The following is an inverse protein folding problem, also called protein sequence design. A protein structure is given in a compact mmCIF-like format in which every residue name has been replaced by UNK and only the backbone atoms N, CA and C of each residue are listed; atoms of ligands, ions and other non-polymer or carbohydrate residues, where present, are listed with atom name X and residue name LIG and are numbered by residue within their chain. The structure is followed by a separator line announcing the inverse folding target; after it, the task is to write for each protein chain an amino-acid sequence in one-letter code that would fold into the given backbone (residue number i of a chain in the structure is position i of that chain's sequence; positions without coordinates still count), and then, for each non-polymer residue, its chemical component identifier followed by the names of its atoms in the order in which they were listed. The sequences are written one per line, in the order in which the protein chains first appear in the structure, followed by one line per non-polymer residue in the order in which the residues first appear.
data_IF_593347015872
#
_entry.id   IF_593347015872
#
_cell.length_a   1.000
_cell.length_b   1.000
_cell.length_c   1.000
_cell.angle_alpha   90.00
_cell.angle_beta   90.00
_cell.angle_gamma   90.00
#
_symmetry.space_group_name_H-M   'P 1'
#
loop_
_entity.id
_entity.type
_entity.pdbx_description
1 polymer ?
#
# COMPACT_ATOMS: atom_id res chain seq x y z
N UNK A 1 4.04 -43.35 28.36
CA UNK A 1 4.46 -41.97 29.13
C UNK A 1 5.25 -41.36 28.57
N UNK A 2 4.61 -39.89 27.46
CA UNK A 2 5.69 -39.78 26.74
C UNK A 2 6.51 -38.37 27.36
N UNK A 3 7.94 -38.52 28.11
CA UNK A 3 8.62 -37.60 28.42
C UNK A 3 9.14 -36.89 27.30
N UNK A 4 8.31 -35.52 27.24
CA UNK A 4 8.60 -34.09 26.65
C UNK A 4 9.35 -33.46 27.24
N UNK A 5 10.86 -34.13 26.98
CA UNK A 5 11.86 -33.36 27.67
C UNK A 5 12.14 -32.29 26.74
N UNK A 6 12.18 -31.15 27.06
CA UNK A 6 13.02 -29.95 25.82
C UNK A 6 14.37 -30.50 25.91
N UNK A 7 14.75 -30.38 24.67
CA UNK A 7 16.19 -30.61 24.39
C UNK A 7 17.09 -29.63 25.21
N UNK A 8 18.24 -29.71 26.09
CA UNK A 8 18.89 -29.40 26.72
C UNK A 8 19.73 -28.11 25.74
N UNK A 9 20.16 -28.82 25.10
CA UNK A 9 20.80 -27.39 23.86
C UNK A 9 19.75 -25.96 23.52
N UNK A 10 18.54 -26.46 23.33
CA UNK A 10 17.43 -25.28 22.73
C UNK A 10 16.87 -24.81 24.32
N UNK A 11 17.08 -25.51 25.23
CA UNK A 11 16.83 -24.18 26.69
C UNK A 11 17.61 -23.41 26.86
N UNK A 12 19.49 -23.81 26.82
CA UNK A 12 20.48 -22.95 27.11
C UNK A 12 20.66 -22.60 26.21
N UNK A 13 20.22 -21.95 24.81
CA UNK A 13 20.24 -21.05 23.55
C UNK A 13 18.95 -19.98 24.05
N UNK A 14 17.98 -20.78 24.02
CA UNK A 14 16.80 -19.66 24.91
C UNK A 14 17.36 -18.96 26.48
N UNK A 15 17.68 -19.35 26.99
CA UNK A 15 18.41 -18.78 28.42
C UNK A 15 19.22 -17.74 28.10
N UNK A 16 20.29 -17.96 27.04
CA UNK A 16 21.34 -17.38 26.33
C UNK A 16 20.34 -15.96 25.54
N UNK A 17 19.84 -16.57 24.77
CA UNK A 17 18.83 -15.29 23.90
C UNK A 17 18.47 -14.17 24.72
N UNK A 18 17.39 -15.15 26.02
CA UNK A 18 16.85 -13.71 27.18
C UNK A 18 17.83 -13.10 27.96
N UNK A 19 19.31 -13.45 27.94
CA UNK A 19 20.16 -12.83 28.77
C UNK A 19 20.83 -11.67 27.96
N UNK A 20 21.11 -12.02 26.59
CA UNK A 20 21.65 -10.91 25.50
C UNK A 20 20.87 -9.76 25.01
N UNK A 21 19.60 -10.59 24.67
CA UNK A 21 18.32 -8.98 24.06
C UNK A 21 17.50 -8.94 24.83
N UNK A 22 16.82 -7.80 24.90
CA UNK A 22 16.27 -7.15 25.61
C UNK A 22 14.88 -7.68 25.72
N UNK A 23 13.79 -7.64 26.50
CA UNK A 23 12.37 -7.99 26.36
C UNK A 23 11.41 -7.52 25.27
N UNK A 24 11.85 -6.17 25.21
CA UNK A 24 10.77 -5.34 24.69
C UNK A 24 11.48 -5.58 22.70
N UNK A 25 12.96 -6.78 22.48
CA UNK A 25 13.20 -7.02 20.98
C UNK A 25 13.12 -8.40 21.14
N UNK A 26 12.47 -9.16 21.89
CA UNK A 26 12.61 -10.36 21.70
C UNK A 26 11.05 -11.16 22.03
N UNK A 27 10.30 -11.55 21.89
CA UNK A 27 9.15 -12.11 21.87
C UNK A 27 9.25 -14.14 21.58
N UNK A 28 9.18 -15.05 22.57
CA UNK A 28 9.19 -16.25 22.61
C UNK A 28 7.53 -16.68 22.69
N UNK A 29 7.01 -17.39 21.66
CA UNK A 29 6.11 -18.12 22.17
C UNK A 29 5.51 -19.67 22.50
N UNK A 30 5.10 -20.22 23.44
CA UNK A 30 5.36 -21.87 24.19
C UNK A 30 4.25 -22.31 23.76
N UNK A 31 4.31 -23.77 23.34
CA UNK A 31 2.83 -24.28 22.72
C UNK A 31 2.76 -24.90 24.04
N UNK A 32 1.15 -25.48 24.07
CA UNK A 32 -0.06 -25.78 25.29
C UNK A 32 1.14 -27.27 26.00
N UNK A 33 2.66 -27.61 25.95
CA UNK A 33 3.55 -28.41 26.50
C UNK A 33 4.51 -27.53 27.07
N UNK A 34 4.64 -26.07 27.10
CA UNK A 34 5.96 -25.78 27.65
C UNK A 34 6.89 -25.65 26.26
N UNK A 35 6.76 -26.12 25.51
CA UNK A 35 8.14 -26.52 24.33
C UNK A 35 8.18 -24.97 23.39
N UNK A 36 8.64 -24.35 23.09
CA UNK A 36 9.45 -22.99 22.14
C UNK A 36 9.03 -23.24 20.86
N UNK A 37 7.48 -22.81 20.30
CA UNK A 37 7.16 -22.86 18.84
C UNK A 37 7.67 -22.00 17.88
N UNK A 38 8.05 -20.54 18.51
CA UNK A 38 7.57 -19.43 17.46
C UNK A 38 8.34 -18.64 17.98
N UNK A 39 9.84 -18.01 17.67
CA UNK A 39 10.57 -16.89 18.01
C UNK A 39 10.81 -15.86 16.98
N UNK A 40 10.13 -14.28 18.02
CA UNK A 40 10.01 -13.51 16.82
C UNK A 40 10.77 -11.78 17.44
N UNK A 41 12.04 -11.63 16.69
CA UNK A 41 13.01 -10.52 17.08
C UNK A 41 13.27 -9.51 16.13
N UNK A 42 13.36 -8.63 16.55
CA UNK A 42 13.90 -7.14 16.05
C UNK A 42 14.94 -6.58 16.15
N UNK A 43 15.59 -7.07 14.77
CA UNK A 43 17.11 -6.55 14.91
C UNK A 43 17.16 -5.38 14.16
N UNK A 44 18.22 -4.87 14.65
CA UNK A 44 19.02 -3.26 14.34
C UNK A 44 20.29 -3.59 13.70
N UNK A 45 21.12 -2.51 12.94
CA UNK A 45 22.52 -2.91 12.75
C UNK A 45 23.22 -2.57 13.99
N UNK A 46 24.47 -3.22 13.88
CA UNK A 46 25.40 -2.67 15.34
C UNK A 46 25.98 -1.73 15.24
N UNK A 47 25.54 -0.18 15.18
CA UNK A 47 26.06 0.79 15.31
C UNK A 47 26.74 1.33 16.48
N UNK A 48 26.91 0.79 17.46
CA UNK A 48 27.61 1.36 18.46
C UNK A 48 27.06 2.13 19.39
N UNK A 49 25.36 1.54 19.85
CA UNK A 49 24.47 1.44 20.52
C UNK A 49 23.87 3.05 20.17
N UNK A 50 23.92 3.83 19.14
CA UNK A 50 23.76 5.01 18.50
C UNK A 50 22.22 4.70 17.76
N UNK A 51 21.07 4.52 18.26
CA UNK A 51 19.85 4.54 18.12
C UNK A 51 19.35 5.18 16.64
N UNK A 52 19.77 6.62 17.05
CA UNK A 52 19.88 7.81 15.74
C UNK A 52 20.35 7.20 14.29
N UNK A 53 21.63 6.40 14.63
CA UNK A 53 22.76 6.18 13.60
C UNK A 53 21.73 4.74 12.34
N UNK A 54 20.74 4.35 13.52
CA UNK A 54 20.42 2.79 13.12
C UNK A 54 19.23 3.19 12.06
N UNK A 55 19.30 2.85 10.79
CA UNK A 55 18.24 3.50 9.08
C UNK A 55 18.11 2.20 8.92
N UNK A 56 18.00 1.20 9.20
CA UNK A 56 17.46 -0.41 8.64
C UNK A 56 17.21 -1.29 9.85
N UNK A 57 16.15 -1.96 9.72
CA UNK A 57 15.68 -3.34 10.79
C UNK A 57 14.92 -3.66 9.90
N UNK A 58 14.86 -5.00 10.43
CA UNK A 58 13.98 -6.14 10.16
C UNK A 58 13.43 -6.83 11.29
N UNK A 59 12.50 -8.08 11.59
CA UNK A 59 11.93 -8.68 11.79
C UNK A 59 12.38 -9.99 11.83
N UNK A 60 13.15 -10.83 12.39
CA UNK A 60 13.49 -12.40 11.68
C UNK A 60 12.64 -12.88 13.16
N UNK A 61 11.81 -13.53 12.11
CA UNK A 61 10.76 -14.83 12.68
C UNK A 61 11.27 -15.88 12.47
N UNK A 62 11.46 -16.70 13.50
CA UNK A 62 11.94 -18.14 13.65
C UNK A 62 11.02 -19.36 14.14
N UNK A 63 9.96 -19.89 13.21
CA UNK A 63 9.62 -21.42 13.39
C UNK A 63 10.53 -22.83 14.35
N UNK A 64 10.18 -23.14 15.27
CA UNK A 64 11.20 -24.30 15.57
C UNK A 64 10.40 -25.67 15.62
N UNK A 65 10.31 -26.32 14.45
CA UNK A 65 9.78 -27.39 14.14
C UNK A 65 10.08 -28.60 15.22
N UNK A 66 9.22 -29.48 15.64
CA UNK A 66 9.46 -30.48 16.30
C UNK A 66 10.97 -31.62 16.31
N UNK A 67 11.62 -31.73 17.08
CA UNK A 67 12.85 -32.16 16.42
C UNK A 67 14.34 -31.29 15.91
N UNK A 68 14.23 -29.86 16.12
CA UNK A 68 14.96 -29.10 16.64
C UNK A 68 16.18 -29.15 17.65
N UNK A 69 17.20 -28.92 17.69
CA UNK A 69 18.03 -28.23 16.58
C UNK A 69 18.31 -29.61 15.45
N UNK A 70 18.08 -30.91 15.55
CA UNK A 70 18.56 -31.73 15.04
C UNK A 70 17.51 -31.50 13.34
N UNK A 71 16.77 -31.02 13.15
CA UNK A 71 15.55 -30.51 11.78
C UNK A 71 15.96 -29.26 11.94
N UNK A 72 16.44 -28.32 10.91
CA UNK A 72 16.04 -26.76 10.17
C UNK A 72 15.20 -26.44 10.51
N UNK A 73 15.07 -25.12 11.35
CA UNK A 73 14.34 -24.63 11.76
C UNK A 73 13.97 -23.92 10.27
N UNK A 74 12.44 -23.49 10.09
CA UNK A 74 12.05 -22.63 9.13
C UNK A 74 11.84 -21.06 9.68
N UNK A 75 12.58 -20.23 8.92
CA UNK A 75 12.46 -18.62 9.20
C UNK A 75 11.94 -18.29 8.08
N UNK A 76 11.77 -16.36 8.54
CA UNK A 76 11.03 -15.31 7.72
C UNK A 76 11.60 -14.29 8.02
N UNK A 77 12.28 -13.33 7.01
CA UNK A 77 12.11 -12.02 7.62
C UNK A 77 11.02 -11.23 7.11
N UNK A 78 10.71 -10.27 8.01
CA UNK A 78 9.37 -9.59 8.22
C UNK A 78 9.60 -7.86 8.38
N UNK A 79 8.95 -7.10 8.07
CA UNK A 79 8.98 -5.76 8.20
C UNK A 79 9.92 -5.06 7.54
N UNK A 80 10.73 -5.42 6.76
CA UNK A 80 11.88 -4.18 6.57
C UNK A 80 11.79 -3.42 6.23
N UNK A 81 12.51 -2.83 6.91
CA UNK A 81 12.62 -0.77 7.03
C UNK A 81 13.66 -0.59 6.14
N UNK A 82 13.37 0.25 5.17
CA UNK A 82 15.00 0.87 5.01
C UNK A 82 15.80 -0.20 3.80
N UNK A 83 15.50 -0.88 3.51
CA UNK A 83 15.93 -2.45 3.06
C UNK A 83 14.66 -2.70 1.53
N UNK A 84 16.10 -2.52 0.22
CA UNK A 84 15.43 -3.19 -0.96
C UNK A 84 15.25 -4.55 -1.08
N UNK A 85 14.05 -5.23 -2.07
CA UNK A 85 13.95 -6.27 -1.90
C UNK A 85 15.12 -7.40 -2.61
N UNK A 86 15.80 -7.07 -3.20
CA UNK A 86 17.06 -7.78 -3.50
C UNK A 86 17.96 -8.15 -2.25
N UNK A 87 18.36 -7.21 -1.65
CA UNK A 87 19.18 -7.69 -0.23
C UNK A 87 18.17 -8.36 0.86
N UNK A 88 16.93 -7.91 0.80
CA UNK A 88 16.22 -8.76 1.99
C UNK A 88 16.30 -10.34 1.25
N UNK A 89 15.61 -10.35 0.07
CA UNK A 89 16.14 -12.00 -0.80
C UNK A 89 17.69 -12.69 -0.36
N UNK A 90 18.64 -12.21 -0.66
CA UNK A 90 19.80 -12.32 -0.15
C UNK A 90 20.00 -12.75 1.54
N UNK A 91 19.47 -11.80 2.17
CA UNK A 91 19.82 -12.28 3.75
C UNK A 91 18.64 -13.35 3.67
N UNK A 92 17.35 -13.91 3.68
CA UNK A 92 17.02 -14.84 3.38
C UNK A 92 17.58 -16.19 3.10
N UNK A 93 18.17 -16.08 1.95
CA UNK A 93 18.83 -17.27 0.86
C UNK A 93 20.04 -17.76 2.06
N UNK A 94 20.71 -16.32 2.46
CA UNK A 94 22.03 -16.56 3.07
C UNK A 94 21.70 -16.97 4.54
N UNK A 95 20.48 -16.76 5.12
CA UNK A 95 20.05 -17.57 6.66
C UNK A 95 19.68 -18.48 6.27
N UNK A 96 18.90 -18.88 5.41
CA UNK A 96 18.46 -20.83 5.06
C UNK A 96 19.86 -21.46 4.58
N UNK A 97 20.95 -20.47 4.28
CA UNK A 97 22.04 -21.32 3.94
C UNK A 97 22.64 -21.67 5.21
N UNK A 98 22.79 -20.83 6.65
CA UNK A 98 23.14 -20.96 7.54
C UNK A 98 22.32 -22.36 8.24
N UNK A 99 20.97 -22.25 8.38
CA UNK A 99 20.28 -23.19 8.96
C UNK A 99 20.61 -24.37 8.33
N UNK A 100 21.28 -24.79 7.26
CA UNK A 100 21.31 -25.85 6.91
C UNK A 100 22.60 -26.39 7.19
N UNK A 101 23.64 -25.80 7.35
CA UNK A 101 24.78 -26.00 7.60
C UNK A 101 25.21 -26.39 9.39
N UNK A 102 23.97 -25.98 10.29
CA UNK A 102 23.76 -25.81 11.78
C UNK A 102 23.34 -26.83 12.32
N UNK A 103 22.90 -28.10 11.19
CA UNK A 103 21.80 -29.06 11.26
C UNK A 103 21.93 -30.31 12.60
N UNK A 104 21.93 -29.86 13.75
CA UNK A 104 22.65 -31.09 14.97
C UNK A 104 23.04 -29.74 15.94
N UNK A 105 22.75 -28.30 15.81
CA UNK A 105 23.36 -27.21 16.82
C UNK A 105 22.45 -26.15 16.77
N UNK A 106 22.21 -25.84 18.20
CA UNK A 106 21.52 -24.49 18.04
C UNK A 106 21.78 -23.37 17.00
N UNK A 107 20.79 -22.50 15.93
CA UNK A 107 21.54 -21.67 15.48
C UNK A 107 20.79 -20.40 15.51
N UNK A 108 20.52 -19.95 16.33
CA UNK A 108 19.91 -18.61 16.90
C UNK A 108 20.46 -17.60 16.53
N UNK A 109 21.20 -17.34 17.53
CA UNK A 109 22.67 -16.63 17.64
C UNK A 109 22.95 -16.67 16.49
N UNK A 110 23.54 -17.54 16.12
CA UNK A 110 24.33 -16.99 14.53
C UNK A 110 23.35 -17.14 13.40
N UNK A 111 22.03 -16.09 13.81
CA UNK A 111 21.43 -15.87 12.72
C UNK A 111 21.44 -14.79 12.53
N UNK A 112 21.22 -14.27 14.11
CA UNK A 112 21.21 -12.63 14.72
C UNK A 112 22.25 -12.19 14.19
N UNK A 113 23.24 -12.60 15.19
CA UNK A 113 24.56 -11.82 14.55
C UNK A 113 25.15 -11.56 12.81
N UNK A 114 24.55 -12.85 12.25
CA UNK A 114 24.75 -12.94 11.20
C UNK A 114 23.69 -11.54 9.82
N UNK A 115 22.52 -11.51 10.37
CA UNK A 115 21.48 -10.43 9.98
C UNK A 115 22.05 -8.83 10.54
N UNK A 116 22.16 -8.74 11.70
CA UNK A 116 23.16 -7.56 12.42
C UNK A 116 24.11 -7.38 11.29
N UNK A 117 24.81 -8.32 11.00
CA UNK A 117 26.50 -7.62 10.15
C UNK A 117 25.79 -7.10 9.20
N UNK A 118 24.89 -8.02 7.83
CA UNK A 118 24.37 -7.63 6.88
C UNK A 118 23.53 -6.16 7.10
N UNK A 119 22.94 -6.37 7.90
CA UNK A 119 21.79 -4.59 8.18
C UNK A 119 23.39 -3.59 8.70
N UNK A 120 24.32 -3.95 9.10
CA UNK A 120 25.21 -2.93 9.45
C UNK A 120 25.75 -2.42 8.07
N UNK A 121 25.92 -3.70 7.27
CA UNK A 121 26.59 -3.02 6.19
C UNK A 121 25.89 -2.57 4.87
N UNK A 122 24.57 -2.76 5.46
CA UNK A 122 23.64 -1.76 4.50
C UNK A 122 22.70 -1.36 4.96
N UNK A 123 23.89 -0.22 6.19
CA UNK A 123 22.56 1.05 7.34
C UNK A 123 22.70 1.89 6.29
N UNK A 124 22.45 2.22 5.15
CA UNK A 124 21.73 3.16 4.51
C UNK A 124 20.35 2.77 3.69
N UNK A 125 19.57 3.83 3.85
CA UNK A 125 17.78 3.49 3.20
C UNK A 125 18.05 2.86 1.77
N UNK A 126 17.92 1.66 0.76
CA UNK A 126 18.01 1.93 -0.27
C UNK A 126 16.81 1.45 -0.76
N UNK A 127 15.95 1.93 -0.22
CA UNK A 127 14.19 1.63 -0.77
C UNK A 127 14.35 3.12 -1.68
N UNK A 128 12.66 3.40 -2.77
CA UNK A 128 12.50 4.75 -3.00
C UNK A 128 11.90 5.51 -1.92
N UNK A 129 12.06 6.52 -2.07
CA UNK A 129 11.50 7.75 -1.15
C UNK A 129 9.67 7.86 -1.90
N UNK A 130 8.75 7.62 -1.41
CA UNK A 130 7.35 7.18 -1.44
C UNK A 130 6.99 8.43 -1.48
N UNK A 131 7.40 9.86 -1.78
CA UNK A 131 6.93 11.02 -2.23
C UNK A 131 7.33 11.62 -3.31
N UNK A 132 8.86 11.14 -3.79
CA UNK A 132 9.28 11.72 -5.36
C UNK A 132 9.53 10.60 -6.03
N UNK A 133 9.34 8.88 -5.34
CA UNK A 133 9.63 8.10 -6.15
C UNK A 133 11.19 7.76 -6.75
N UNK A 134 12.64 8.31 -6.84
CA UNK A 134 13.87 8.52 -6.32
C UNK A 134 14.44 7.39 -5.01
N UNK A 135 15.45 6.47 -5.64
CA UNK A 135 15.90 5.99 -4.58
C UNK A 135 17.21 6.96 -3.89
N UNK A 136 17.60 7.48 -3.20
CA UNK A 136 18.64 7.69 -2.00
C UNK A 136 19.80 7.94 -2.66
N UNK A 137 20.54 8.82 -3.04
CA UNK A 137 21.72 9.04 -3.26
C UNK A 137 23.41 9.77 -2.21
N UNK A 138 24.36 9.04 -2.26
CA UNK A 138 25.63 10.07 -1.71
C UNK A 138 25.51 11.41 -1.39
N UNK A 139 25.00 12.34 -1.17
CA UNK A 139 25.19 13.36 -0.92
C UNK A 139 23.49 13.92 -0.44
N UNK A 140 22.58 13.51 -1.27
CA UNK A 140 20.84 13.18 -0.56
C UNK A 140 20.76 13.36 1.17
N UNK A 141 19.64 14.40 1.41
CA UNK A 141 19.35 14.61 2.73
C UNK A 141 18.31 14.01 3.50
N UNK A 142 18.23 12.68 4.13
CA UNK A 142 17.42 12.03 4.11
C UNK A 142 16.83 11.78 5.89
N UNK A 143 15.61 12.05 6.13
CA UNK A 143 14.83 11.79 7.69
C UNK A 143 13.86 10.10 7.79
N UNK A 144 14.09 9.67 9.12
CA UNK A 144 13.71 8.83 9.31
C UNK A 144 12.76 9.43 10.91
N UNK A 145 11.19 8.69 10.13
CA UNK A 145 10.43 8.90 11.05
C UNK A 145 10.23 8.13 11.79
N UNK A 146 9.50 8.15 12.87
CA UNK A 146 9.12 7.56 14.28
C UNK A 146 8.13 5.84 14.05
N UNK A 147 8.07 5.96 12.71
CA UNK A 147 7.42 5.07 12.34
C UNK A 147 7.80 4.24 11.29
N UNK A 148 9.54 4.23 11.88
CA UNK A 148 10.45 3.43 10.40
C UNK A 148 10.17 3.50 9.23
N UNK A 149 9.81 4.82 8.25
CA UNK A 149 9.95 5.25 7.06
C UNK A 149 10.50 6.72 6.79
N UNK A 150 11.63 6.52 5.76
CA UNK A 150 12.49 7.04 4.88
C UNK A 150 12.05 7.77 4.06
N UNK A 151 12.35 9.28 4.09
CA UNK A 151 11.69 10.31 3.09
C UNK A 151 13.02 11.58 3.04
N UNK A 152 13.30 11.95 1.56
CA UNK A 152 14.17 12.97 1.79
C UNK A 152 13.55 14.11 2.65
N UNK A 153 14.81 14.82 3.24
CA UNK A 153 14.31 15.90 3.95
C UNK A 153 13.47 16.86 3.63
N UNK A 154 13.73 17.12 2.07
CA UNK A 154 12.88 18.12 1.63
C UNK A 154 11.48 17.23 1.18
N UNK A 155 11.42 16.29 0.88
CA UNK A 155 10.15 15.92 0.32
C UNK A 155 9.30 15.76 1.16
N UNK A 156 9.44 15.27 2.68
CA UNK A 156 8.92 15.17 3.72
C UNK A 156 8.12 16.26 3.76
N UNK A 157 8.87 17.44 4.03
CA UNK A 157 8.72 19.15 4.30
C UNK A 157 7.67 19.54 3.29
N UNK A 158 7.88 19.13 2.45
CA UNK A 158 7.10 19.87 0.76
C UNK A 158 5.59 18.74 1.26
N UNK A 159 5.75 17.76 1.48
CA UNK A 159 4.64 16.98 1.49
C UNK A 159 2.99 17.19 2.61
N UNK A 160 4.20 17.87 3.49
CA UNK A 160 3.04 18.27 5.28
C UNK A 160 3.29 19.69 5.06
N UNK A 161 3.74 20.64 4.67
CA UNK A 161 3.06 21.79 4.05
C UNK A 161 1.79 21.72 3.13
N UNK A 162 1.91 20.56 1.99
CA UNK A 162 0.70 20.59 1.00
C UNK A 162 -0.26 20.01 1.47
N UNK A 163 0.03 18.89 2.84
CA UNK A 163 -1.30 18.60 3.49
C UNK A 163 -1.71 19.51 4.25
N UNK A 164 -0.79 19.90 5.16
CA UNK A 164 -1.67 21.20 6.04
C UNK A 164 -2.60 22.25 5.30
N UNK A 165 -1.83 22.62 3.73
CA UNK A 165 -2.68 23.79 3.41
C UNK A 165 -3.60 22.90 2.95
N UNK A 166 -3.67 21.39 2.14
CA UNK A 166 -5.22 21.52 1.68
C UNK A 166 -5.90 20.60 3.18
N UNK A 167 -5.76 20.72 4.19
CA UNK A 167 -6.43 20.44 5.38
C UNK A 167 -7.26 22.23 5.69
N UNK A 168 -6.30 22.83 5.64
CA UNK A 168 -7.05 24.44 5.95
C UNK A 168 -8.22 24.70 4.86
N UNK A 169 -7.38 24.32 3.43
CA UNK A 169 -8.32 24.84 2.48
C UNK A 169 -9.71 23.82 2.16
N UNK A 170 -9.81 22.44 3.15
CA UNK A 170 -11.04 22.10 3.38
C UNK A 170 -11.94 22.72 4.85
N UNK A 171 -10.95 23.16 6.09
CA UNK A 171 -11.93 23.80 7.02
C UNK A 171 -12.50 24.69 7.20
N UNK A 172 -11.80 25.87 5.70
CA UNK A 172 -12.25 27.16 4.87
C UNK A 172 -13.65 26.69 4.30
N UNK A 173 -14.26 25.96 3.54
CA UNK A 173 -15.05 25.44 2.59
C UNK A 173 -16.25 24.71 3.88
N UNK A 174 -15.86 24.17 4.83
CA UNK A 174 -17.20 23.82 5.78
C UNK A 174 -17.86 24.48 6.50
N UNK A 175 -19.32 24.67 6.65
CA UNK A 175 -20.25 25.81 7.36
C UNK A 175 -19.64 26.20 8.61
N UNK A 176 -19.58 27.27 9.03
CA UNK A 176 -19.29 28.21 10.39
C UNK A 176 -19.18 26.62 11.79
N UNK A 177 -20.47 26.35 11.84
CA UNK A 177 -20.91 25.05 13.12
C UNK A 177 -19.87 23.77 12.65
N UNK A 178 -19.39 23.58 11.40
CA UNK A 178 -18.38 22.52 11.53
C UNK A 178 -17.02 22.51 11.14
N UNK A 179 -16.72 24.50 11.68
CA UNK A 179 -15.03 24.51 11.84
C UNK A 179 -14.45 23.95 13.47
N UNK A 180 -14.26 23.25 13.14
CA UNK A 180 -13.76 22.54 14.79
C UNK A 180 -12.29 23.31 14.88
N UNK A 181 -11.93 24.12 15.62
CA UNK A 181 -11.30 25.00 16.07
C UNK A 181 -10.15 24.38 17.22
N UNK A 182 -10.92 23.33 17.64
CA UNK A 182 -10.26 22.60 18.55
C UNK A 182 -9.11 21.37 17.97
N UNK A 183 -9.30 21.01 16.80
CA UNK A 183 -8.49 20.03 15.56
C UNK A 183 -7.52 20.85 15.12
N UNK A 184 -6.47 20.38 15.65
CA UNK A 184 -5.31 21.26 14.83
C UNK A 184 -4.78 20.22 13.70
N UNK A 185 -4.18 20.97 12.89
CA UNK A 185 -3.63 19.92 11.65
C UNK A 185 -2.53 18.86 12.35
N UNK A 186 -2.53 17.31 12.02
CA UNK A 186 -1.62 16.55 12.69
C UNK A 186 -0.98 15.81 11.21
N UNK A 187 0.80 16.18 10.76
CA UNK A 187 0.90 15.57 9.92
C UNK A 187 1.00 14.36 10.19
N UNK A 188 0.77 13.15 9.17
CA UNK A 188 0.84 11.66 8.48
C UNK A 188 1.62 11.43 7.73
N UNK A 189 2.31 10.47 8.18
CA UNK A 189 3.11 9.68 7.26
C UNK A 189 2.78 8.62 5.84
N UNK A 190 3.05 9.52 4.73
CA UNK A 190 2.39 8.94 3.53
C UNK A 190 2.43 7.68 3.04
N UNK A 191 3.62 6.92 3.81
CA UNK A 191 3.60 5.23 3.62
C UNK A 191 2.35 4.74 4.38
N UNK A 192 2.28 4.83 5.57
CA UNK A 192 1.38 3.63 6.74
C UNK A 192 0.15 4.70 7.09
N UNK A 193 0.25 6.14 7.21
CA UNK A 193 -0.66 7.18 7.53
C UNK A 193 -1.10 7.08 9.20
N UNK A 194 0.20 6.24 10.11
CA UNK A 194 0.34 6.61 11.47
C UNK A 194 0.88 8.38 11.59
N UNK A 195 0.10 9.02 12.73
CA UNK A 195 0.98 10.28 12.66
C UNK A 195 2.20 10.66 13.49
N UNK A 196 2.97 11.63 12.87
CA UNK A 196 4.43 12.30 13.02
C UNK A 196 4.28 13.32 13.72
N UNK A 197 5.61 13.20 14.29
CA UNK A 197 6.25 14.38 14.79
C UNK A 197 7.20 14.62 13.62
N UNK A 198 7.54 15.63 13.66
CA UNK A 198 8.56 16.76 12.52
C UNK A 198 8.20 18.18 12.81
N UNK A 199 9.95 18.60 12.39
CA UNK A 199 9.90 20.22 12.30
C UNK A 199 10.11 20.22 10.87
N UNK A 200 8.68 20.75 10.57
CA UNK A 200 8.74 21.27 8.86
C UNK A 200 9.85 22.67 8.96
N UNK A 201 10.38 23.26 10.04
CA UNK A 201 11.07 23.99 8.77
C UNK A 201 12.95 23.76 9.04
N UNK A 202 12.98 22.84 10.04
CA UNK A 202 14.29 22.13 9.70
C UNK A 202 14.11 21.04 8.84
N UNK A 203 13.26 20.37 8.30
CA UNK A 203 13.62 19.90 7.29
C UNK A 203 13.32 20.31 5.67
N UNK A 204 12.87 21.47 6.03
CA UNK A 204 13.18 22.28 4.80
C UNK A 204 14.15 23.28 4.39
N UNK A 205 15.15 23.65 5.74
CA UNK A 205 16.26 24.10 5.22
C UNK A 205 17.48 23.24 4.38
N UNK A 206 17.15 21.26 4.24
CA UNK A 206 17.40 20.48 2.90
C UNK A 206 17.70 21.07 1.36
N UNK A 207 18.70 20.21 0.73
CA UNK A 207 18.85 20.42 -0.67
C UNK A 207 17.12 19.52 -0.71
N UNK A 208 16.59 19.81 -2.47
CA UNK A 208 16.12 19.00 -3.45
C UNK A 208 16.76 17.70 -3.10
N UNK A 209 15.83 16.22 -3.67
CA UNK A 209 16.92 15.34 -4.22
C UNK A 209 17.98 15.70 -5.47
N UNK A 210 18.92 15.02 -5.42
CA UNK A 210 20.00 15.09 -6.54
C UNK A 210 19.28 14.55 -8.10
N UNK A 211 18.42 13.09 -7.67
CA UNK A 211 17.30 12.72 -8.81
C UNK A 211 16.63 13.88 -9.32
N UNK A 212 15.94 14.78 -8.32
CA UNK A 212 14.89 15.48 -8.63
C UNK A 212 15.47 16.84 -9.46
N UNK A 213 16.40 17.45 -9.34
CA UNK A 213 17.04 18.30 -10.17
C UNK A 213 17.93 18.17 -11.27
N UNK A 214 18.38 16.17 -11.52
CA UNK A 214 18.63 16.21 -12.38
C UNK A 214 17.92 15.68 -13.52
N UNK A 215 16.20 15.34 -12.80
CA UNK A 215 14.76 15.38 -13.43
C UNK A 215 15.11 15.48 -15.14
N UNK A 216 14.67 15.51 -16.13
CA UNK A 216 14.31 16.40 -17.78
C UNK A 216 12.68 16.31 -17.79
N UNK A 217 12.47 18.02 -17.74
CA UNK A 217 11.21 18.44 -18.07
C UNK A 217 10.28 17.45 -18.97
N UNK A 218 9.25 16.71 -18.44
CA UNK A 218 8.02 16.09 -19.31
C UNK A 218 7.88 16.57 -20.50
N UNK A 219 8.52 15.91 -21.61
CA UNK A 219 7.59 15.99 -23.32
C UNK A 219 7.04 15.10 -23.46
N UNK A 220 6.02 15.47 -24.39
CA UNK A 220 5.18 15.21 -24.34
C UNK A 220 5.56 14.02 -26.17
N UNK A 221 5.86 12.86 -26.05
CA UNK A 221 6.56 11.79 -27.31
C UNK A 221 5.70 11.61 -28.28
N UNK A 222 5.93 11.82 -29.18
CA UNK A 222 5.24 10.95 -30.39
C UNK A 222 4.17 9.83 -30.10
N UNK A 223 4.73 8.86 -29.44
CA UNK A 223 3.73 7.52 -28.91
C UNK A 223 2.54 8.61 -27.88
N UNK A 224 3.34 8.83 -27.07
CA UNK A 224 2.14 9.52 -26.05
C UNK A 224 1.04 10.33 -26.71
N UNK A 225 1.40 11.20 -28.07
CA UNK A 225 0.35 11.89 -28.83
C UNK A 225 -0.37 10.82 -29.74
N UNK A 226 -0.03 9.78 -30.10
CA UNK A 226 -0.64 9.00 -30.79
C UNK A 226 -1.24 8.20 -30.05
N UNK A 227 -0.99 7.64 -29.07
CA UNK A 227 -2.47 6.92 -27.49
C UNK A 227 -3.16 8.05 -27.04
N UNK A 228 -3.10 9.17 -27.12
CA UNK A 228 -3.80 10.69 -26.75
C UNK A 228 -4.71 10.05 -27.75
N UNK A 229 -4.87 10.34 -29.40
CA UNK A 229 -5.68 10.37 -30.24
C UNK A 229 -6.59 8.88 -30.24
N UNK A 230 -5.92 7.70 -30.19
CA UNK A 230 -6.48 6.26 -30.43
C UNK A 230 -7.50 6.56 -28.58
N UNK A 231 -7.15 6.66 -27.69
CA UNK A 231 -7.69 6.65 -26.73
C UNK A 231 -9.10 8.21 -26.66
N UNK A 232 -8.46 9.34 -27.11
CA UNK A 232 -9.69 10.00 -27.96
C UNK A 232 -11.24 9.63 -28.68
N UNK A 233 -10.49 8.50 -29.52
CA UNK A 233 -11.44 7.75 -30.29
C UNK A 233 -12.50 6.89 -29.67
N UNK A 234 -11.51 6.60 -28.63
CA UNK A 234 -12.21 5.65 -27.95
C UNK A 234 -13.08 6.30 -26.48
N UNK A 235 -12.77 7.66 -26.17
CA UNK A 235 -13.59 8.41 -25.51
C UNK A 235 -14.60 7.97 -26.20
N UNK A 236 -14.82 9.38 -27.40
CA UNK A 236 -16.36 9.50 -27.81
C UNK A 236 -17.09 8.09 -28.54
N UNK A 237 -16.43 6.79 -28.94
CA UNK A 237 -17.37 5.56 -28.53
C UNK A 237 -17.90 5.15 -27.01
N UNK A 238 -16.95 5.65 -26.23
CA UNK A 238 -17.87 5.19 -25.19
C UNK A 238 -19.03 6.11 -25.02
N UNK A 239 -18.70 7.57 -25.03
CA UNK A 239 -20.07 8.71 -24.92
C UNK A 239 -21.00 8.34 -25.35
N UNK A 240 -21.34 7.84 -26.80
CA UNK A 240 -22.01 7.73 -28.14
C UNK A 240 -22.50 6.74 -26.92
N UNK A 241 -22.37 5.55 -26.17
CA UNK A 241 -23.02 4.22 -25.63
C UNK A 241 -23.61 4.45 -24.23
N UNK A 242 -23.30 5.60 -24.09
CA UNK A 242 -23.76 6.10 -22.19
C UNK A 242 -22.71 5.50 -21.44
N UNK A 243 -21.72 4.95 -21.94
CA UNK A 243 -20.53 4.08 -21.41
C UNK A 243 -19.48 4.89 -20.41
N UNK A 244 -19.69 6.50 -19.84
CA UNK A 244 -19.12 7.37 -19.50
C UNK A 244 -20.29 8.11 -18.10
N UNK A 245 -20.05 8.12 -17.44
CA UNK A 245 -20.28 8.80 -16.09
C UNK A 245 -19.90 9.77 -15.56
N UNK A 246 -21.05 10.98 -16.43
CA UNK A 246 -20.93 12.61 -16.26
C UNK A 246 -21.35 12.67 -14.95
N UNK A 247 -20.55 13.13 -14.16
CA UNK A 247 -20.79 13.58 -12.79
C UNK A 247 -21.14 15.09 -12.67
N UNK A 248 -21.70 15.51 -13.50
CA UNK A 248 -22.97 17.05 -13.27
C UNK A 248 -23.76 16.24 -13.58
N UNK A 249 -24.12 15.43 -14.34
CA UNK A 249 -25.33 15.00 -15.29
C UNK A 249 -25.78 14.26 -13.97
N UNK A 250 -25.11 13.17 -13.05
CA UNK A 250 -25.32 12.73 -11.89
C UNK A 250 -25.71 13.67 -10.68
N UNK A 251 -25.35 14.18 -10.57
CA UNK A 251 -25.09 15.75 -9.87
C UNK A 251 -26.50 16.03 -9.39
N UNK A 252 -27.32 15.97 -10.73
CA UNK A 252 -28.73 16.69 -11.00
C UNK A 252 -29.59 15.55 -10.76
N UNK A 253 -29.52 14.18 -11.28
CA UNK A 253 -30.29 13.09 -10.83
C UNK A 253 -30.77 13.29 -9.60
N UNK A 254 -29.89 13.62 -8.85
CA UNK A 254 -30.50 13.37 -7.30
C UNK A 254 -31.37 14.29 -6.48
N UNK A 255 -32.24 14.64 -7.51
CA UNK A 255 -33.59 15.88 -6.96
C UNK A 255 -34.68 14.49 -6.41
N UNK A 256 -34.46 14.16 -5.06
CA UNK A 256 -35.26 13.61 -4.48
C UNK A 256 -36.81 15.01 -4.59
N UNK A 257 -37.72 14.09 -4.85
CA UNK A 257 -39.33 14.55 -5.27
C UNK A 257 -39.78 14.29 -3.68
N UNK A 258 -40.34 15.49 -2.65
CA UNK A 258 -41.02 15.22 -1.47
C UNK A 258 -42.47 15.33 -2.33
N UNK A 259 -43.29 14.68 -2.59
CA UNK A 259 -44.33 14.58 -2.93
C UNK A 259 -45.66 14.88 -2.07
N UNK A 260 -45.20 16.66 -1.55
CA UNK A 260 -46.42 17.00 -0.70
C UNK A 260 -47.02 18.72 -1.25
N UNK A 261 -47.37 18.50 -2.34
CA UNK A 261 -48.63 18.79 -2.70
C UNK A 261 -50.18 18.56 -3.37
N UNK A 262 -50.95 19.72 -2.95
CA UNK A 262 -52.10 18.83 -3.71
C UNK A 262 -53.13 18.98 -5.39
N UNK A 263 -54.15 18.16 -5.90
CA UNK A 263 -54.86 17.97 -6.70
C UNK A 263 -54.64 18.23 -7.81
N UNK A 264 -55.21 17.40 -8.56
CA UNK A 264 -55.24 17.80 -9.96
C UNK A 264 -55.39 18.41 -11.52
N UNK A 265 -54.53 18.09 -12.20
CA UNK A 265 -54.96 18.61 -13.78
C UNK A 265 -54.85 17.15 -14.48
N UNK A 266 -55.62 16.85 -15.62
CA UNK A 266 -55.59 15.70 -16.51
C UNK A 266 -55.03 16.15 -17.65
N UNK A 267 -53.95 15.95 -18.30
CA UNK A 267 -54.20 15.19 -19.50
C UNK A 267 -52.85 13.89 -20.06
N UNK A 268 -52.74 13.60 -21.19
CA UNK A 268 -52.12 12.29 -21.00
C UNK A 268 -51.03 12.55 -22.32
N UNK A 269 -49.75 11.64 -22.47
CA UNK A 269 -48.96 10.72 -23.41
C UNK A 269 -48.09 9.81 -22.98
N UNK A 270 -48.17 8.47 -23.40
CA UNK A 270 -47.79 7.61 -22.63
C UNK A 270 -46.29 7.08 -23.10
N UNK A 271 -45.52 6.71 -22.74
CA UNK A 271 -44.16 6.28 -22.91
C UNK A 271 -44.43 4.78 -24.06
N UNK A 272 -42.89 4.51 -24.35
CA UNK A 272 -43.30 2.98 -25.08
C UNK A 272 -41.57 2.65 -24.29
N UNK A 273 -42.26 1.76 -23.38
CA UNK A 273 -41.63 0.42 -22.80
C UNK A 273 -41.68 -0.86 -22.90
N UNK A 274 -40.67 -1.42 -23.08
CA UNK A 274 -40.25 -2.52 -23.29
C UNK A 274 -38.64 -2.82 -23.07
N UNK A 275 -38.36 -2.90 -21.88
CA UNK A 275 -38.84 -4.46 -20.88
C UNK A 275 -38.06 -5.51 -21.47
N UNK A 276 -37.41 -5.68 -20.31
CA UNK A 276 -35.93 -7.53 -20.20
C UNK A 276 -36.91 -8.61 -20.47
N UNK A 277 -36.70 -9.74 -21.33
CA UNK A 277 -36.80 -10.66 -21.82
C UNK A 277 -36.57 -11.86 -20.17
N UNK A 278 -38.03 -11.93 -19.56
CA UNK A 278 -37.73 -13.22 -18.47
C UNK A 278 -37.92 -14.49 -19.06
N UNK A 279 -37.47 -15.27 -18.94
CA UNK A 279 -37.33 -16.84 -19.13
C UNK A 279 -38.05 -17.51 -17.99
N UNK A 280 -39.23 -18.52 -18.75
CA UNK A 280 -39.64 -19.58 -17.64
C UNK A 280 -39.26 -20.66 -18.11
N UNK A 281 -39.07 -21.55 -16.67
CA UNK A 281 -38.87 -23.22 -16.73
C UNK A 281 -40.00 -24.14 -17.44
N UNK A 282 -39.84 -24.96 -18.61
CA UNK A 282 -40.53 -26.22 -18.44
C UNK A 282 -39.64 -27.44 -18.91
N UNK A 283 -39.87 -28.75 -18.47
CA UNK A 283 -39.32 -29.89 -18.59
C UNK A 283 -39.89 -30.96 -19.03
N UNK A 284 -39.48 -32.24 -19.41
CA UNK A 284 -38.10 -32.46 -19.71
C UNK A 284 -38.25 -33.16 -21.04
N UNK A 285 -37.63 -34.03 -22.18
CA UNK A 285 -36.65 -35.48 -21.32
C UNK A 285 -35.82 -35.95 -22.33
N UNK A 286 -35.55 -36.84 -22.40
CA UNK A 286 -34.11 -37.28 -22.86
C UNK A 286 -34.16 -38.11 -24.19
N UNK A 287 -33.38 -38.48 -25.35
CA UNK A 287 -33.14 -39.63 -25.89
C UNK A 287 -31.37 -39.48 -26.08
N UNK A 288 -30.73 -40.50 -26.14
CA UNK A 288 -29.30 -40.53 -26.37
C UNK A 288 -29.18 -41.57 -27.97
N UNK A 289 -27.96 -41.20 -28.47
CA UNK A 289 -26.57 -41.49 -29.50
C UNK A 289 -26.03 -40.23 -30.33
N UNK A 290 -24.85 -40.89 -30.91
CA UNK A 290 -23.47 -41.66 -30.70
C UNK A 290 -22.60 -40.87 -31.74
N UNK A 291 -21.12 -41.32 -31.14
CA UNK A 291 -20.16 -41.56 -32.31
C UNK A 291 -19.68 -40.43 -33.01
N UNK A 292 -18.32 -40.16 -33.13
CA UNK A 292 -17.22 -40.44 -33.91
C UNK A 292 -16.91 -39.35 -34.42
N UNK A 293 -15.74 -39.00 -34.08
CA UNK A 293 -13.93 -38.59 -34.53
C UNK A 293 -14.21 -37.81 -35.91
N UNK A 294 -13.77 -36.34 -36.05
CA UNK A 294 -12.37 -36.34 -36.98
C UNK A 294 -11.94 -34.90 -36.02
N UNK A 295 -10.19 -35.27 -36.64
CA UNK A 295 -8.57 -34.24 -36.05
C UNK A 295 -8.81 -32.91 -36.82
N UNK A 296 -8.26 -31.83 -36.24
CA UNK A 296 -7.05 -31.35 -36.70
C UNK A 296 -7.20 -29.14 -36.39
N UNK A 297 -5.94 -29.22 -35.80
CA UNK A 297 -5.57 -27.67 -35.52
C UNK A 297 -5.71 -26.69 -35.00
N UNK A 298 -5.51 -26.28 -34.15
CA UNK A 298 -4.75 -24.89 -33.67
C UNK A 298 -5.31 -23.85 -32.94
N UNK A 299 -4.56 -23.00 -32.14
CA UNK A 299 -5.21 -22.25 -31.15
C UNK A 299 -5.95 -21.18 -31.04
N UNK A 300 -7.05 -21.19 -30.16
CA UNK A 300 -7.85 -20.28 -29.52
C UNK A 300 -7.16 -19.88 -28.29
N UNK A 301 -6.67 -18.06 -28.33
CA UNK A 301 -6.60 -17.24 -27.02
C UNK A 301 -7.99 -17.28 -26.27
N UNK A 302 -8.32 -17.45 -25.25
CA UNK A 302 -9.11 -17.25 -24.23
C UNK A 302 -9.11 -16.27 -23.69
N UNK A 303 -9.77 -15.62 -23.69
CA UNK A 303 -10.05 -14.55 -21.93
C UNK A 303 -11.29 -15.50 -21.20
N UNK A 304 -10.17 -14.69 -19.75
CA UNK A 304 -11.07 -15.81 -18.58
C UNK A 304 -11.20 -14.16 -18.12
N UNK A 305 -12.91 -14.05 -17.43
CA UNK A 305 -12.56 -12.79 -16.72
C UNK A 305 -12.57 -13.23 -15.43
N UNK A 306 -12.74 -11.90 -14.77
CA UNK A 306 -12.74 -11.74 -13.42
C UNK A 306 -13.89 -12.21 -12.48
N UNK A 307 -14.04 -12.79 -11.83
CA UNK A 307 -14.81 -13.16 -10.43
C UNK A 307 -14.07 -12.45 -9.34
N UNK A 308 -14.15 -11.68 -8.90
CA UNK A 308 -14.27 -11.65 -7.27
C UNK A 308 -15.22 -12.03 -6.40
N UNK A 309 -15.43 -12.43 -5.08
CA UNK A 309 -16.63 -12.63 -4.07
C UNK A 309 -16.33 -11.79 -2.97
N UNK A 310 -17.64 -11.52 -2.17
CA UNK A 310 -17.52 -10.67 -1.50
C UNK A 310 -17.00 -11.45 -0.08
N UNK A 311 -16.93 -10.73 0.88
CA UNK A 311 -17.67 -10.61 2.09
C UNK A 311 -17.62 -9.14 2.81
N UNK A 312 -18.41 -9.13 4.47
CA UNK A 312 -19.11 -7.91 4.72
C UNK A 312 -18.40 -7.11 5.45
N UNK A 313 -17.83 -5.84 6.07
CA UNK A 313 -17.70 -5.05 7.03
C UNK A 313 -18.36 -4.02 7.00
N UNK A 314 -19.69 -3.70 7.72
CA UNK A 314 -20.35 -2.28 8.11
C UNK A 314 -19.91 -1.67 9.47
N UNK A 315 -19.72 -0.63 9.70
CA UNK A 315 -20.25 1.04 9.05
C UNK A 315 -19.78 2.10 10.07
N UNK A 316 -19.34 3.17 9.59
CA UNK A 316 -20.30 4.16 9.43
C UNK A 316 -19.35 5.42 8.93
N UNK A 317 -19.93 6.19 8.34
CA UNK A 317 -18.87 7.62 7.23
C UNK A 317 -20.30 8.59 7.80
N UNK A 318 -20.49 9.76 8.03
CA UNK A 318 -21.45 10.76 8.04
C UNK A 318 -21.70 11.09 6.38
N UNK A 319 -22.82 12.06 6.01
CA UNK A 319 -22.83 12.61 4.92
C UNK A 319 -22.26 13.84 4.46
N UNK A 320 -21.20 13.95 4.20
CA UNK A 320 -20.93 15.43 3.57
C UNK A 320 -20.76 15.71 1.92
N UNK A 321 -21.48 16.52 1.56
CA UNK A 321 -21.78 16.78 -0.17
C UNK A 321 -21.00 18.21 -0.28
N UNK A 322 -19.59 17.86 -1.01
CA UNK A 322 -18.78 19.39 -1.30
C UNK A 322 -19.31 19.54 -3.03
N UNK A 323 -19.15 20.87 -3.57
CA UNK A 323 -19.60 20.91 -4.72
C UNK A 323 -18.33 21.29 -5.42
N UNK A 324 -18.05 20.20 -6.46
CA UNK A 324 -16.53 20.87 -7.24
C UNK A 324 -16.97 21.65 -8.84
N UNK A 325 -16.80 23.04 -8.63
CA UNK A 325 -16.73 23.91 -9.54
C UNK A 325 -15.13 24.30 -10.13
N UNK A 326 -14.69 23.98 -11.18
CA UNK A 326 -13.55 24.39 -11.48
C UNK A 326 -13.34 25.86 -12.54
N UNK A 327 -13.44 27.18 -12.13
CA UNK A 327 -14.06 28.14 -13.00
C UNK A 327 -12.50 28.25 -14.08
N UNK A 328 -12.59 28.40 -14.78
CA UNK A 328 -11.47 28.41 -16.09
C UNK A 328 -11.40 29.87 -16.57
N UNK A 329 -11.43 31.11 -15.62
CA UNK A 329 -11.11 32.66 -16.70
C UNK A 329 -10.16 32.77 -17.27
N UNK A 330 -10.39 33.36 -18.34
CA UNK A 330 -9.18 33.41 -19.63
C UNK A 330 -9.56 35.07 -19.89
N UNK A 331 -8.49 35.80 -18.81
CA UNK A 331 -7.82 36.91 -19.40
C UNK A 331 -7.39 37.00 -20.96
N UNK A 332 -7.87 38.10 -21.55
CA UNK A 332 -7.56 38.39 -22.97
C UNK A 332 -7.16 40.15 -22.67
N UNK A 333 -6.07 40.18 -22.44
CA UNK A 333 -5.85 41.92 -22.83
C UNK A 333 -6.13 42.41 -24.39
N UNK A 334 -6.57 43.71 -23.81
CA UNK A 334 -7.24 44.26 -25.15
C UNK A 334 -5.63 45.42 -25.00
N UNK A 335 -5.41 45.66 -26.30
CA UNK A 335 -4.38 46.35 -27.39
C UNK A 335 -4.97 47.86 -27.41
N UNK A 336 -4.71 48.80 -26.83
CA UNK A 336 -5.29 50.16 -26.95
C UNK A 336 -3.95 51.08 -27.83
N UNK A 337 -3.65 51.20 -29.36
CA UNK A 337 -2.68 52.24 -29.73
C UNK A 337 -3.46 53.49 -30.05
N UNK A 338 -2.38 53.85 -29.90
CA UNK A 338 -2.71 55.61 -29.77
C UNK A 338 -2.77 56.73 -30.80
N UNK A 339 -3.54 57.45 -30.71
CA UNK A 339 -3.71 59.11 -31.87
C UNK A 339 -4.57 58.69 -33.49
#
# INVERSE_FOLDING_TARGET
MSDSMVDERVTDEIEALKAILLDDELSIKENDRGEPEYIETILFPSTGEDSQSQYVCVTLVVQLPYGYPDVSPNISLRNPRGLDEDTVRLMQSDAEAKCKDFIGQPVMFELIEMIREHLTRSNLPTDQCAVCLYGFREGDEFTKTECYHYFHSHCLAAHVAAAERYYREEQEKLPQWQQDTTNKFQAICPVCRESIHCDVESLWSAPPPIDVEAATDFSVTAELKELQKQMAALYLRQQQRGGIIDLEAEGVKMLLRTEDDTAVSTERLNPPSTSLNTYANQSMQSVTQQSSNNTQNQPRQFHHNHHGHNNHGHRNRGRGRAHYRRQFDKMRHTETTPR
#
